data_IF_125138595861
#
_entry.id   IF_125138595861
#
_cell.length_a   1.000
_cell.length_b   1.000
_cell.length_c   1.000
_cell.angle_alpha   90.00
_cell.angle_beta   90.00
_cell.angle_gamma   90.00
#
_symmetry.space_group_name_H-M   'P 1'
#
loop_
_entity.id
_entity.type
_entity.pdbx_description
1 polymer ?
#
# COMPACT_ATOMS: atom_id res chain seq x y z
N UNK A 1 24.24 25.70 22.06
CA UNK A 1 23.45 26.81 21.30
C UNK A 1 22.25 26.13 20.90
N UNK A 2 21.54 26.55 21.83
CA UNK A 2 19.54 26.13 22.50
C UNK A 2 18.77 26.51 21.02
N UNK A 3 18.05 25.49 20.73
CA UNK A 3 17.21 25.57 20.04
C UNK A 3 15.96 25.95 20.52
N UNK A 4 15.10 26.45 20.52
CA UNK A 4 13.82 26.30 20.93
C UNK A 4 12.65 25.61 20.47
N UNK A 5 12.31 24.70 21.29
CA UNK A 5 11.20 23.87 21.22
C UNK A 5 9.97 24.67 21.51
N UNK A 6 8.92 24.57 20.11
CA UNK A 6 7.70 25.23 19.63
C UNK A 6 7.41 25.38 18.21
N UNK A 7 7.15 24.05 17.72
CA UNK A 7 6.16 24.11 16.07
C UNK A 7 5.52 22.39 16.01
N UNK A 8 5.16 22.01 17.51
CA UNK A 8 4.57 20.65 17.43
C UNK A 8 2.77 21.22 18.10
N UNK A 9 2.00 21.91 17.36
CA UNK A 9 0.45 21.64 17.14
C UNK A 9 -0.61 22.73 16.58
N UNK A 10 -0.24 22.22 15.33
CA UNK A 10 -1.50 22.43 14.20
C UNK A 10 -1.62 21.18 12.97
N UNK A 11 -2.03 20.06 13.72
CA UNK A 11 -2.53 18.78 13.24
C UNK A 11 -3.74 19.20 12.05
N UNK A 12 -3.67 19.11 10.87
CA UNK A 12 -3.86 19.21 9.75
C UNK A 12 -5.42 18.31 9.72
N UNK A 13 -5.65 17.58 11.09
CA UNK A 13 -6.66 16.48 10.71
C UNK A 13 -8.04 16.79 11.14
N UNK A 14 -8.14 18.37 12.06
CA UNK A 14 -9.57 19.05 12.26
C UNK A 14 -10.15 19.13 10.55
N UNK A 15 -9.79 19.43 9.72
CA UNK A 15 -10.16 19.77 8.54
C UNK A 15 -10.64 19.00 7.56
N UNK A 16 -9.94 18.04 7.73
CA UNK A 16 -10.36 16.60 6.29
C UNK A 16 -11.11 15.97 7.35
N UNK A 17 -11.30 15.53 8.47
CA UNK A 17 -12.32 15.07 9.43
C UNK A 17 -13.70 15.84 9.03
N UNK A 18 -13.59 17.23 9.28
CA UNK A 18 -14.61 17.85 8.39
C UNK A 18 -15.18 18.02 6.91
N UNK A 19 -14.10 17.62 6.25
CA UNK A 19 -14.57 17.32 4.47
C UNK A 19 -15.20 15.86 4.06
N UNK A 20 -14.71 14.81 5.01
CA UNK A 20 -14.92 13.24 4.79
C UNK A 20 -16.71 13.20 5.63
N UNK A 21 -16.56 14.29 6.62
CA UNK A 21 -18.28 14.19 7.24
C UNK A 21 -18.79 14.85 6.52
N UNK A 22 -18.16 16.18 6.54
CA UNK A 22 -18.74 17.06 4.98
C UNK A 22 -19.81 16.66 4.10
N UNK A 23 -19.10 15.63 3.14
CA UNK A 23 -19.13 14.64 2.12
C UNK A 23 -20.46 13.58 2.78
N UNK A 24 -20.20 13.14 3.23
CA UNK A 24 -21.65 12.31 4.33
C UNK A 24 -22.41 13.04 4.79
N UNK A 25 -22.85 14.34 5.31
CA UNK A 25 -23.53 15.36 4.98
C UNK A 25 -24.27 15.51 4.24
N UNK A 26 -23.42 16.10 3.40
CA UNK A 26 -23.51 17.16 2.07
C UNK A 26 -25.29 16.07 1.33
N UNK A 27 -24.93 14.85 0.87
CA UNK A 27 -25.69 14.05 0.75
C UNK A 27 -27.27 14.07 0.89
N UNK A 28 -27.22 14.36 2.77
CA UNK A 28 -28.41 14.24 3.20
C UNK A 28 -29.28 15.54 3.17
N UNK A 29 -29.01 16.62 2.56
CA UNK A 29 -29.53 18.36 2.72
C UNK A 29 -29.43 18.89 1.84
N UNK A 30 -29.36 18.52 0.14
CA UNK A 30 -29.21 18.48 -0.87
C UNK A 30 -29.98 18.27 -1.99
N UNK A 31 -31.07 18.42 -2.50
CA UNK A 31 -31.93 17.83 -3.22
C UNK A 31 -31.80 18.36 -5.20
N UNK A 32 -30.12 17.73 -5.14
CA UNK A 32 -29.44 16.88 -6.08
C UNK A 32 -29.16 15.38 -5.97
N UNK A 33 -29.83 14.62 -6.52
CA UNK A 33 -29.70 13.20 -6.49
C UNK A 33 -28.61 12.04 -6.69
N UNK A 34 -27.71 12.88 -6.16
CA UNK A 34 -26.13 12.02 -5.86
C UNK A 34 -26.33 11.01 -4.48
N UNK A 35 -26.53 9.89 -4.79
CA UNK A 35 -26.61 8.52 -3.77
C UNK A 35 -25.30 8.46 -3.50
N UNK A 36 -24.82 8.35 -2.05
CA UNK A 36 -23.18 8.00 -1.53
C UNK A 36 -23.31 6.77 -0.84
N UNK A 37 -22.85 5.87 -1.16
CA UNK A 37 -21.86 4.54 -0.64
C UNK A 37 -21.30 4.36 0.30
N UNK A 38 -20.84 3.81 1.28
CA UNK A 38 -19.79 4.07 1.96
C UNK A 38 -18.83 1.80 1.60
N UNK A 39 -17.35 2.34 1.41
CA UNK A 39 -16.90 0.88 1.13
C UNK A 39 -15.94 0.87 2.19
N UNK A 40 -15.27 -0.18 2.95
CA UNK A 40 -14.07 -0.50 3.62
C UNK A 40 -13.43 -1.30 2.50
N UNK A 41 -12.06 -0.19 2.56
CA UNK A 41 -10.79 -0.63 1.58
C UNK A 41 -9.41 -1.18 2.32
N UNK A 42 -9.47 -2.42 2.10
CA UNK A 42 -7.87 -2.63 2.62
C UNK A 42 -7.35 -2.83 1.72
N UNK A 43 -5.74 -2.08 2.27
CA UNK A 43 -4.55 -1.99 1.34
C UNK A 43 -3.48 -2.04 2.34
N UNK A 44 -2.39 -3.66 1.69
CA UNK A 44 -1.43 -4.14 2.13
C UNK A 44 -0.26 -3.91 1.42
N UNK A 45 0.71 -3.80 2.01
CA UNK A 45 2.17 -3.82 1.58
C UNK A 45 3.25 -4.69 2.13
N UNK A 46 3.71 -5.41 1.36
CA UNK A 46 5.20 -6.03 1.84
C UNK A 46 6.41 -6.52 0.80
N UNK A 47 7.19 -6.06 0.75
CA UNK A 47 8.62 -6.20 0.65
C UNK A 47 9.06 -7.64 0.84
N UNK A 48 9.36 -8.84 -0.10
CA UNK A 48 9.34 -10.30 0.74
C UNK A 48 10.74 -10.48 0.05
N UNK A 49 11.43 -9.37 -0.13
CA UNK A 49 12.65 -10.05 0.32
C UNK A 49 13.43 -10.58 -0.90
N UNK A 50 12.62 -11.41 -1.94
CA UNK A 50 12.84 -12.12 -3.32
C UNK A 50 12.57 -14.08 -2.83
N UNK A 51 12.03 -13.52 -1.89
CA UNK A 51 11.34 -15.02 -1.14
C UNK A 51 10.13 -15.68 -2.08
N UNK A 52 10.44 -17.14 -2.86
CA UNK A 52 9.51 -17.56 -2.87
C UNK A 52 8.14 -17.79 -1.61
N UNK A 53 7.09 -17.38 -1.49
CA UNK A 53 6.15 -17.75 -0.11
C UNK A 53 6.25 -19.58 0.07
N UNK A 54 6.76 -20.24 1.30
CA UNK A 54 5.78 -21.56 1.16
C UNK A 54 4.81 -21.54 0.88
N UNK A 55 4.23 -23.03 0.67
CA UNK A 55 2.98 -23.38 0.20
C UNK A 55 2.18 -23.42 1.09
N UNK A 56 1.71 -23.86 2.33
CA UNK A 56 1.25 -23.37 3.89
C UNK A 56 1.48 -21.90 4.38
N UNK A 57 2.16 -20.84 3.66
CA UNK A 57 1.90 -19.65 3.85
C UNK A 57 0.76 -18.95 4.50
N UNK A 58 0.19 -18.93 5.96
CA UNK A 58 -1.10 -18.66 6.37
C UNK A 58 -1.56 -16.95 6.47
N UNK A 59 -1.81 -16.36 5.56
CA UNK A 59 -2.42 -15.07 5.23
C UNK A 59 -3.42 -14.76 5.66
N UNK A 60 -4.23 -15.19 6.65
CA UNK A 60 -5.61 -15.30 7.60
C UNK A 60 -6.01 -13.45 8.29
N UNK A 61 -4.50 -14.05 9.03
CA UNK A 61 -4.16 -12.64 9.87
C UNK A 61 -3.85 -11.22 9.61
N UNK A 62 -2.87 -11.75 8.65
CA UNK A 62 -2.51 -10.20 7.40
C UNK A 62 -3.39 -9.36 6.90
N UNK A 63 -4.92 -10.45 6.33
CA UNK A 63 -5.47 -9.77 5.43
C UNK A 63 -6.51 -9.60 6.34
N UNK A 64 -6.30 -9.94 7.79
CA UNK A 64 -7.81 -9.43 8.43
C UNK A 64 -9.14 -10.57 8.01
N UNK A 65 -8.91 -11.44 7.18
CA UNK A 65 -10.04 -12.44 6.93
C UNK A 65 -11.32 -12.70 8.20
N UNK A 66 -10.44 -12.56 9.37
CA UNK A 66 -12.16 -13.06 10.33
C UNK A 66 -12.74 -12.09 10.62
N UNK A 67 -12.12 -10.86 10.44
CA UNK A 67 -13.22 -9.63 10.42
C UNK A 67 -14.45 -9.48 9.53
N UNK A 68 -14.31 -10.16 8.33
CA UNK A 68 -15.10 -10.44 7.41
C UNK A 68 -15.96 -8.31 7.10
N UNK A 69 -15.30 -7.92 7.49
CA UNK A 69 -15.74 -6.35 6.95
C UNK A 69 -15.52 -5.69 5.96
N UNK A 70 -14.52 -5.94 5.02
CA UNK A 70 -13.92 -5.63 4.14
C UNK A 70 -14.38 -5.91 2.58
N UNK A 71 -14.32 -4.95 1.87
CA UNK A 71 -15.42 -4.91 0.80
C UNK A 71 -14.16 -4.84 -0.99
N UNK A 72 -13.12 -4.41 -0.33
CA UNK A 72 -11.91 -4.63 -1.57
C UNK A 72 -10.55 -4.67 -0.95
N UNK A 73 -10.02 -5.70 -1.56
CA UNK A 73 -8.27 -5.71 -0.73
C UNK A 73 -7.36 -5.45 -2.02
N UNK A 74 -6.66 -4.61 -1.87
CA UNK A 74 -5.41 -3.89 -2.80
C UNK A 74 -4.25 -4.65 -2.09
N UNK A 75 -3.43 -5.21 -2.42
CA UNK A 75 -2.36 -5.50 -2.16
C UNK A 75 -0.84 -5.55 -2.69
N UNK A 76 0.22 -4.92 -2.54
CA UNK A 76 1.30 -4.63 -3.44
C UNK A 76 2.29 -5.56 -2.55
N UNK A 77 3.11 -6.02 -3.70
CA UNK A 77 4.76 -6.76 -2.47
C UNK A 77 5.73 -6.15 -3.97
N UNK A 78 6.62 -6.23 -3.04
CA UNK A 78 8.02 -5.97 -3.99
C UNK A 78 9.04 -7.07 -3.33
N UNK A 79 9.83 -6.93 -5.08
CA UNK A 79 10.95 -8.41 -4.48
C UNK A 79 10.38 -9.79 -4.39
N UNK A 80 9.10 -10.14 -5.38
CA UNK A 80 8.26 -10.83 -5.34
C UNK A 80 9.33 -12.42 -6.14
N UNK A 81 10.40 -11.81 -6.90
CA UNK A 81 11.38 -12.70 -7.78
C UNK A 81 12.53 -12.11 -6.81
N UNK A 82 13.69 -13.34 -6.97
CA UNK A 82 15.16 -13.02 -6.91
C UNK A 82 15.59 -11.96 -7.33
N UNK A 83 15.94 -11.01 -6.93
CA UNK A 83 17.01 -9.84 -7.88
C UNK A 83 18.15 -10.03 -8.91
N UNK A 84 18.17 -11.26 -9.40
CA UNK A 84 19.62 -11.44 -9.97
C UNK A 84 19.34 -11.29 -11.76
N UNK A 85 20.34 -11.43 -12.53
CA UNK A 85 20.00 -10.74 -14.39
C UNK A 85 18.61 -12.19 -14.79
N UNK A 86 19.07 -13.45 -14.49
CA UNK A 86 18.57 -14.52 -14.93
C UNK A 86 16.97 -14.28 -14.21
N UNK A 87 16.56 -13.37 -13.53
CA UNK A 87 14.66 -13.66 -13.02
C UNK A 87 14.61 -11.97 -13.56
N UNK A 88 15.42 -11.12 -13.95
CA UNK A 88 14.54 -9.72 -14.59
C UNK A 88 14.69 -9.90 -16.22
N UNK A 89 15.36 -11.20 -16.51
CA UNK A 89 15.43 -11.40 -18.41
C UNK A 89 14.32 -12.41 -18.32
N UNK A 90 14.10 -13.72 -18.00
CA UNK A 90 13.58 -14.85 -18.08
C UNK A 90 12.22 -15.29 -17.62
N UNK A 91 11.91 -16.12 -18.46
CA UNK A 91 10.50 -16.32 -18.48
C UNK A 91 9.84 -16.82 -17.27
N UNK A 92 10.38 -16.83 -16.44
CA UNK A 92 9.63 -17.47 -14.85
C UNK A 92 9.11 -16.37 -13.98
N UNK A 93 8.83 -14.95 -14.62
CA UNK A 93 8.41 -14.22 -13.64
C UNK A 93 6.91 -14.25 -13.29
N UNK A 94 5.97 -14.61 -14.45
CA UNK A 94 4.72 -15.11 -14.01
C UNK A 94 4.35 -16.35 -13.08
N UNK A 95 5.55 -17.22 -12.79
CA UNK A 95 4.80 -18.16 -11.99
C UNK A 95 4.94 -17.59 -10.64
N UNK A 96 6.02 -16.59 -9.95
CA UNK A 96 5.66 -15.97 -8.74
C UNK A 96 4.25 -15.16 -8.48
N UNK A 97 4.10 -14.71 -8.92
CA UNK A 97 2.68 -13.90 -9.24
C UNK A 97 1.21 -14.52 -8.51
N UNK A 98 1.36 -15.53 -9.64
CA UNK A 98 0.32 -16.64 -9.88
C UNK A 98 0.17 -17.60 -8.25
N UNK A 99 1.48 -17.84 -7.82
CA UNK A 99 1.36 -18.08 -6.30
C UNK A 99 0.98 -17.42 -5.64
N UNK A 100 1.61 -15.85 -5.21
CA UNK A 100 0.87 -15.22 -4.41
C UNK A 100 -0.36 -15.45 -4.24
N UNK A 101 -0.91 -14.89 -6.03
CA UNK A 101 -2.31 -14.84 -6.55
C UNK A 101 -3.33 -15.83 -5.63
N UNK A 102 -2.95 -17.16 -5.52
CA UNK A 102 -3.46 -18.49 -5.31
C UNK A 102 -3.62 -18.03 -3.53
N UNK A 103 -2.35 -17.75 -2.88
CA UNK A 103 -2.25 -17.69 -1.71
C UNK A 103 -3.38 -16.92 -0.68
N UNK A 104 -3.23 -15.66 -1.60
CA UNK A 104 -4.47 -14.89 -1.60
C UNK A 104 -5.82 -15.48 -1.90
N UNK A 105 -5.90 -15.65 -2.43
CA UNK A 105 -7.54 -16.29 -3.01
C UNK A 105 -8.00 -17.27 -2.41
N UNK A 106 -6.97 -18.06 -1.66
CA UNK A 106 -7.26 -19.35 -0.66
C UNK A 106 -7.39 -18.40 0.27
N UNK A 107 -7.01 -17.67 1.31
CA UNK A 107 -7.00 -16.85 2.58
C UNK A 107 -8.20 -16.23 2.53
N UNK A 108 -8.61 -15.63 1.50
CA UNK A 108 -9.96 -14.69 1.37
C UNK A 108 -11.26 -14.83 1.50
N UNK A 109 -11.02 -16.60 1.18
CA UNK A 109 -12.49 -17.47 0.57
C UNK A 109 -11.98 -19.09 1.35
N UNK A 110 -11.02 -19.20 2.50
CA UNK A 110 -11.25 -19.93 3.15
C UNK A 110 -11.97 -20.64 3.83
N UNK A 111 -12.90 -19.52 4.55
CA UNK A 111 -14.38 -20.05 5.40
C UNK A 111 -15.30 -20.92 4.97
N UNK A 112 -15.25 -21.20 3.53
CA UNK A 112 -15.83 -21.62 3.13
C UNK A 112 -16.02 -23.17 2.91
N UNK A 113 -14.44 -23.44 2.10
CA UNK A 113 -14.28 -25.05 2.59
C UNK A 113 -15.15 -25.79 3.76
N UNK A 114 -15.33 -25.17 4.76
CA UNK A 114 -15.56 -26.14 6.09
C UNK A 114 -16.89 -25.86 6.52
N UNK A 115 -17.79 -25.13 5.68
CA UNK A 115 -19.09 -25.09 5.60
C UNK A 115 -19.96 -25.99 4.34
N UNK A 116 -19.44 -26.50 3.36
CA UNK A 116 -20.10 -26.95 2.29
C UNK A 116 -19.58 -28.48 2.81
N UNK A 117 -19.40 -29.23 3.69
CA UNK A 117 -19.50 -30.59 4.25
C UNK A 117 -20.68 -31.24 4.92
N UNK A 118 -20.94 -29.82 6.33
CA UNK A 118 -22.16 -30.63 6.70
C UNK A 118 -23.49 -29.72 6.81
N UNK A 119 -24.22 -29.83 6.56
CA UNK A 119 -26.02 -29.37 6.46
C UNK A 119 -26.36 -28.45 4.99
N UNK A 120 -26.41 -29.19 3.97
CA UNK A 120 -26.97 -29.02 2.74
C UNK A 120 -28.65 -29.00 3.01
N UNK A 121 -29.19 -29.18 4.13
CA UNK A 121 -30.60 -29.15 4.48
C UNK A 121 -30.82 -28.21 5.73
N UNK A 122 -30.62 -26.38 5.55
CA UNK A 122 -31.68 -25.97 6.20
C UNK A 122 -31.12 -24.74 6.23
N UNK A 123 -32.35 -23.69 5.52
CA UNK A 123 -32.32 -22.04 5.56
C UNK A 123 -32.17 -21.09 4.11
N UNK A 124 -32.61 -21.29 3.24
CA UNK A 124 -32.39 -20.54 1.70
C UNK A 124 -33.50 -19.34 2.59
N UNK A 125 -32.35 -18.51 3.83
CA UNK A 125 -33.23 -17.23 4.35
C UNK A 125 -32.36 -16.28 4.95
N UNK A 126 -32.08 -15.60 4.29
CA UNK A 126 -31.03 -14.20 5.15
C UNK A 126 -29.53 -14.64 4.89
N UNK A 127 -28.94 -14.96 3.68
CA UNK A 127 -27.35 -14.91 3.79
C UNK A 127 -27.18 -13.61 2.84
N UNK A 128 -26.86 -13.00 3.67
CA UNK A 128 -26.39 -11.39 3.51
C UNK A 128 -25.14 -10.38 4.53
N UNK A 129 -23.85 -11.62 3.99
CA UNK A 129 -23.12 -11.00 4.67
C UNK A 129 -21.85 -11.76 3.79
N UNK A 130 -21.90 -13.14 3.53
CA UNK A 130 -20.19 -13.16 3.01
C UNK A 130 -20.24 -13.66 1.22
N UNK A 131 -19.91 -12.68 0.89
CA UNK A 131 -20.00 -13.00 -1.09
C UNK A 131 -18.20 -13.66 -0.85
N UNK A 132 -18.08 -14.47 -2.11
CA UNK A 132 -16.68 -14.84 -2.67
C UNK A 132 -15.65 -13.60 -2.69
N UNK A 133 -14.63 -13.54 -2.70
CA UNK A 133 -13.53 -12.36 -3.36
C UNK A 133 -13.46 -13.03 -4.53
N UNK A 134 -13.21 -12.07 -5.63
CA UNK A 134 -12.51 -11.92 -7.08
C UNK A 134 -11.79 -11.37 -6.84
N UNK A 135 -10.56 -11.52 -7.72
CA UNK A 135 -9.49 -10.75 -8.72
C UNK A 135 -10.09 -9.76 -9.63
N UNK A 136 -9.86 -8.60 -9.01
CA UNK A 136 -10.66 -7.77 -10.64
C UNK A 136 -9.30 -7.24 -11.15
N UNK A 137 -8.27 -7.21 -10.99
CA UNK A 137 -7.12 -7.20 -11.77
C UNK A 137 -5.82 -6.86 -11.31
N UNK A 138 -4.76 -7.81 -11.93
CA UNK A 138 -3.35 -8.16 -10.85
C UNK A 138 -2.28 -7.74 -11.86
N UNK A 139 -1.70 -7.37 -11.82
CA UNK A 139 -0.14 -6.99 -12.87
C UNK A 139 1.31 -6.85 -11.65
N UNK A 140 2.34 -7.63 -12.85
CA UNK A 140 3.69 -7.31 -12.31
C UNK A 140 4.09 -6.87 -13.25
N UNK A 141 5.66 -5.95 -12.04
CA UNK A 141 6.46 -5.56 -13.13
C UNK A 141 7.80 -6.40 -12.82
N UNK A 142 8.76 -6.98 -12.94
CA UNK A 142 9.96 -7.70 -12.26
C UNK A 142 9.54 -8.43 -10.97
N UNK A 143 9.80 -7.72 -10.43
CA UNK A 143 9.59 -7.86 -8.20
C UNK A 143 8.23 -6.86 -7.65
N UNK A 144 8.21 -6.40 -8.66
CA UNK A 144 6.86 -5.33 -7.68
C UNK A 144 5.31 -6.02 -8.25
N UNK A 145 4.36 -6.53 -7.69
CA UNK A 145 2.86 -6.97 -8.23
C UNK A 145 2.48 -6.65 -7.03
N UNK A 146 1.20 -6.44 -7.85
CA UNK A 146 -0.28 -5.91 -7.17
C UNK A 146 -1.46 -6.52 -7.66
N UNK A 147 -2.29 -7.01 -6.69
CA UNK A 147 -3.63 -7.35 -6.85
C UNK A 147 -4.88 -7.13 -5.85
N UNK A 148 -5.50 -6.77 -6.79
CA UNK A 148 -7.34 -5.92 -6.23
C UNK A 148 -8.03 -7.03 -6.24
N UNK A 149 -8.78 -6.79 -5.40
CA UNK A 149 -10.10 -8.26 -5.23
C UNK A 149 -11.26 -7.39 -4.92
N UNK A 150 -11.94 -8.42 -4.82
CA UNK A 150 -13.82 -7.39 -4.62
C UNK A 150 -14.30 -8.55 -4.33
N UNK A 151 -15.31 -8.45 -3.46
CA UNK A 151 -16.65 -8.84 -2.77
C UNK A 151 -17.09 -8.89 -4.06
N UNK A 152 -17.80 -10.55 -4.92
CA UNK A 152 -18.94 -11.12 -5.85
C UNK A 152 -19.55 -9.85 -6.25
N UNK A 153 -20.71 -9.35 -5.14
CA UNK A 153 -21.68 -8.66 -4.85
C UNK A 153 -21.38 -7.20 -5.59
N UNK A 154 -19.95 -6.87 -5.53
CA UNK A 154 -19.32 -5.74 -5.84
C UNK A 154 -18.80 -5.43 -6.87
N UNK A 155 -18.61 -6.56 -7.75
CA UNK A 155 -17.60 -6.97 -9.03
C UNK A 155 -18.44 -6.29 -9.65
N UNK A 156 -19.86 -6.57 -10.01
CA UNK A 156 -20.75 -5.35 -11.21
C UNK A 156 -20.67 -4.07 -11.53
N UNK A 157 -20.48 -3.12 -10.11
CA UNK A 157 -19.97 -1.95 -9.67
C UNK A 157 -18.75 -1.45 -10.73
N UNK A 158 -17.42 -2.25 -10.22
CA UNK A 158 -16.34 -2.11 -10.75
C UNK A 158 -15.69 -2.22 -12.11
N UNK A 159 -16.01 -0.63 -12.94
CA UNK A 159 -16.09 -0.55 -14.22
C UNK A 159 -14.56 -0.31 -14.62
N UNK A 160 -13.52 -0.55 -15.93
CA UNK A 160 -12.70 0.22 -16.86
C UNK A 160 -11.41 -0.21 -15.46
N UNK A 161 -11.16 -1.86 -15.69
CA UNK A 161 -9.89 -1.48 -14.66
C UNK A 161 -8.67 -1.50 -16.02
N UNK A 162 -7.78 -0.62 -15.46
CA UNK A 162 -6.86 0.00 -15.97
C UNK A 162 -5.45 -0.74 -15.50
N UNK A 163 -4.15 -0.67 -16.39
CA UNK A 163 -2.77 -0.76 -15.25
C UNK A 163 -1.86 -0.24 -16.25
N UNK A 164 -0.99 0.33 -15.23
CA UNK A 164 0.20 0.81 -16.22
C UNK A 164 1.62 0.71 -14.93
N UNK A 165 2.99 0.33 -15.71
CA UNK A 165 3.99 0.13 -15.18
C UNK A 165 5.55 0.74 -15.75
N UNK A 166 5.75 1.78 -14.42
CA UNK A 166 7.03 2.63 -14.41
C UNK A 166 7.63 2.28 -13.89
N UNK A 167 9.06 1.94 -14.62
CA UNK A 167 10.51 1.22 -14.40
C UNK A 167 11.76 2.97 -14.27
N UNK A 168 12.09 2.76 -12.62
CA UNK A 168 13.24 3.62 -11.86
C UNK A 168 14.10 3.28 -11.87
N UNK A 169 14.73 1.98 -11.74
CA UNK A 169 15.55 1.74 -11.89
C UNK A 169 16.94 2.16 -12.60
N UNK A 170 18.14 1.33 -13.18
CA UNK A 170 18.90 1.88 -13.89
C UNK A 170 18.34 2.27 -15.51
N UNK A 171 19.41 3.33 -15.27
CA UNK A 171 18.92 4.38 -16.43
C UNK A 171 17.52 4.77 -16.74
N UNK A 172 16.87 4.89 -15.49
CA UNK A 172 15.51 5.56 -15.27
C UNK A 172 14.21 4.47 -16.13
N UNK A 173 14.95 3.48 -16.57
CA UNK A 173 14.22 2.55 -17.72
C UNK A 173 14.36 0.91 -17.15
N UNK A 174 15.19 0.47 -15.89
CA UNK A 174 15.46 -0.92 -16.03
C UNK A 174 15.54 -1.47 -14.36
N UNK A 175 14.20 -1.61 -14.18
CA UNK A 175 14.32 -3.22 -14.02
C UNK A 175 13.60 -3.73 -12.47
N UNK A 176 14.10 -3.24 -11.58
CA UNK A 176 13.85 -3.37 -10.10
C UNK A 176 13.07 -1.97 -8.81
N UNK A 177 13.25 -1.16 -9.76
CA UNK A 177 12.64 -0.64 -8.98
C UNK A 177 12.02 0.55 -9.94
N UNK A 178 10.48 1.04 -9.61
CA UNK A 178 9.52 2.00 -10.06
C UNK A 178 8.22 2.09 -9.34
N UNK A 179 7.16 1.95 -10.52
CA UNK A 179 5.58 1.29 -9.82
C UNK A 179 5.04 0.52 -10.84
N UNK A 180 3.95 -0.19 -10.44
CA UNK A 180 2.90 -0.88 -10.77
C UNK A 180 1.21 0.07 -10.56
N UNK A 181 0.48 0.92 -11.34
CA UNK A 181 -0.11 1.80 -11.52
C UNK A 181 -1.91 1.46 -11.85
N UNK A 182 -2.59 0.69 -10.65
CA UNK A 182 -4.04 0.20 -10.72
C UNK A 182 -5.22 1.49 -11.03
N UNK A 183 -5.87 0.99 -11.97
CA UNK A 183 -7.14 2.38 -11.86
C UNK A 183 -8.64 1.63 -12.33
N UNK A 184 -9.57 1.81 -11.64
CA UNK A 184 -11.06 1.47 -11.93
C UNK A 184 -11.67 2.23 -11.33
N UNK A 185 -12.97 2.22 -11.60
CA UNK A 185 -14.65 3.13 -11.19
C UNK A 185 -15.07 2.30 -10.77
N UNK A 186 -15.30 2.63 -9.31
CA UNK A 186 -16.06 1.70 -8.68
C UNK A 186 -17.59 2.69 -8.28
N UNK A 187 -18.82 2.56 -9.06
CA UNK A 187 -19.48 3.28 -9.46
C UNK A 187 -19.40 4.62 -10.20
N UNK A 188 -19.16 6.23 -9.88
CA UNK A 188 -18.81 6.83 -10.73
C UNK A 188 -17.51 7.65 -9.96
N UNK A 189 -17.53 6.74 -9.02
CA UNK A 189 -15.61 7.25 -8.04
C UNK A 189 -14.12 6.42 -8.86
N UNK A 190 -13.84 7.23 -9.03
CA UNK A 190 -12.33 6.61 -9.31
C UNK A 190 -11.40 6.39 -8.13
N UNK A 191 -10.88 5.18 -8.35
CA UNK A 191 -9.60 5.10 -7.61
C UNK A 191 -8.70 4.74 -8.72
N UNK A 192 -7.26 5.18 -8.01
CA UNK A 192 -5.79 4.41 -8.24
C UNK A 192 -4.69 4.13 -7.10
N UNK A 193 -4.73 2.99 -7.54
CA UNK A 193 -3.59 2.50 -6.41
C UNK A 193 -2.01 2.47 -7.18
N UNK A 194 -1.33 2.83 -6.28
CA UNK A 194 0.72 2.82 -7.01
C UNK A 194 1.35 2.16 -6.12
N UNK A 195 1.60 0.92 -6.60
CA UNK A 195 2.52 0.38 -5.60
C UNK A 195 4.33 0.65 -6.05
N UNK A 196 4.56 1.17 -5.59
CA UNK A 196 5.89 1.50 -5.32
C UNK A 196 7.20 0.46 -5.13
N UNK A 197 8.46 0.56 -5.54
CA UNK A 197 9.89 0.37 -4.59
C UNK A 197 10.33 1.58 -5.36
N UNK A 198 10.80 2.23 -4.40
CA UNK A 198 12.01 3.10 -4.75
C UNK A 198 13.31 3.26 -4.33
N UNK A 199 14.13 4.06 -5.11
CA UNK A 199 15.25 3.63 -5.01
C UNK A 199 16.02 3.65 -3.25
N UNK A 200 16.81 2.60 -3.16
CA UNK A 200 17.27 2.02 -1.80
C UNK A 200 18.70 2.81 -1.48
N UNK A 201 18.73 3.37 -0.48
CA UNK A 201 20.08 3.56 0.08
C UNK A 201 20.44 4.48 1.23
N UNK A 202 21.18 4.83 1.99
CA UNK A 202 21.20 5.38 2.92
C UNK A 202 22.50 6.68 2.99
N UNK A 203 23.09 7.08 1.59
CA UNK A 203 24.28 8.14 1.38
C UNK A 203 22.98 9.05 0.85
N UNK A 204 24.39 10.25 1.55
CA UNK A 204 23.53 11.36 1.05
C UNK A 204 23.04 11.52 -0.45
N UNK A 205 21.86 11.98 -0.78
CA UNK A 205 21.34 12.65 -2.14
C UNK A 205 20.77 11.28 -2.34
N UNK A 206 20.28 10.17 -1.23
CA UNK A 206 19.48 8.91 -1.59
C UNK A 206 17.84 9.51 -1.34
N UNK A 207 17.76 10.47 -0.29
CA UNK A 207 16.41 10.83 -0.41
C UNK A 207 15.66 11.67 -1.42
N UNK A 208 17.23 12.34 -2.16
CA UNK A 208 16.53 13.32 -3.55
C UNK A 208 16.55 12.11 -4.14
N UNK A 209 17.02 10.96 -4.72
CA UNK A 209 16.65 9.82 -5.57
C UNK A 209 15.48 9.72 -5.13
N UNK A 210 15.37 9.09 -4.20
CA UNK A 210 13.60 8.35 -3.69
C UNK A 210 12.56 9.39 -4.27
N UNK A 211 12.86 11.26 -3.82
CA UNK A 211 11.89 11.96 -4.50
C UNK A 211 11.95 12.18 -5.90
N UNK A 212 12.71 11.78 -6.80
CA UNK A 212 13.46 11.92 -8.29
C UNK A 212 12.22 10.61 -8.52
N UNK A 213 12.73 9.40 -8.21
CA UNK A 213 11.73 8.48 -8.68
C UNK A 213 10.32 8.77 -8.32
N UNK A 214 9.53 9.27 -7.34
CA UNK A 214 8.24 9.34 -7.01
C UNK A 214 7.57 10.47 -7.97
N UNK A 215 8.42 11.69 -8.39
CA UNK A 215 7.92 12.40 -9.26
C UNK A 215 8.04 11.81 -10.51
N UNK A 216 8.78 10.76 -11.11
CA UNK A 216 8.66 10.54 -12.02
C UNK A 216 7.84 9.52 -12.24
N UNK A 217 7.48 8.97 -11.54
CA UNK A 217 6.19 7.64 -11.45
C UNK A 217 4.95 8.68 -11.69
N UNK A 218 4.89 9.98 -10.98
CA UNK A 218 3.73 10.12 -11.11
C UNK A 218 3.39 11.32 -12.47
N UNK A 219 4.45 11.60 -12.95
CA UNK A 219 4.82 12.00 -14.49
C UNK A 219 4.47 11.10 -15.03
N UNK A 220 5.13 9.99 -15.27
CA UNK A 220 5.03 9.11 -16.40
C UNK A 220 4.10 8.05 -16.24
N UNK A 221 3.55 7.85 -15.45
CA UNK A 221 2.31 7.11 -15.28
C UNK A 221 1.04 7.92 -15.97
N UNK A 222 0.76 6.60 -17.14
CA UNK A 222 0.29 7.11 -17.86
C UNK A 222 -1.43 5.79 -18.58
N UNK A 223 -3.15 6.02 -17.81
CA UNK A 223 -3.76 5.07 -18.07
C UNK A 223 -4.20 4.98 -19.71
N UNK A 224 -3.76 4.60 -20.52
CA UNK A 224 -4.11 3.89 -21.84
C UNK A 224 -5.07 3.38 -22.16
N UNK A 225 -6.38 3.95 -23.15
CA UNK A 225 -6.96 3.44 -23.73
C UNK A 225 -7.04 1.90 -24.53
N UNK A 226 -7.12 1.17 -24.62
CA UNK A 226 -7.58 -0.43 -25.34
C UNK A 226 -8.34 -0.26 -26.32
N UNK A 227 -8.06 -0.06 -27.62
CA UNK A 227 -8.74 -0.27 -29.05
C UNK A 227 -9.27 0.58 -29.57
N UNK A 228 -8.74 2.31 -29.10
CA UNK A 228 -9.09 3.42 -30.00
C UNK A 228 -10.51 4.35 -30.02
N UNK A 229 -11.28 3.45 -28.95
CA UNK A 229 -12.05 3.83 -28.73
C UNK A 229 -12.03 5.31 -27.68
N UNK A 230 -12.85 6.28 -27.55
CA UNK A 230 -13.43 7.14 -26.87
C UNK A 230 -13.97 6.21 -25.08
N UNK A 231 -13.26 6.95 -24.29
CA UNK A 231 -13.32 6.43 -22.94
C UNK A 231 -15.02 6.83 -22.46
N UNK A 232 -15.67 5.99 -21.89
CA UNK A 232 -16.91 6.66 -21.41
C UNK A 232 -16.59 7.82 -20.63
N UNK A 233 -17.36 9.23 -20.92
CA UNK A 233 -16.89 10.65 -20.07
C UNK A 233 -15.63 10.66 -19.82
N UNK A 234 -14.72 10.66 -20.68
CA UNK A 234 -12.80 10.81 -20.06
C UNK A 234 -12.68 10.59 -18.72
N UNK A 235 -11.91 9.24 -18.63
CA UNK A 235 -11.89 8.76 -16.80
C UNK A 235 -10.86 9.32 -16.96
N UNK A 236 -10.00 9.67 -15.75
CA UNK A 236 -8.92 9.87 -15.42
C UNK A 236 -7.69 9.44 -15.97
N UNK A 237 -6.72 10.03 -16.52
CA UNK A 237 -5.49 9.83 -17.72
C UNK A 237 -4.03 9.13 -16.64
N UNK A 238 -4.10 10.94 -15.38
CA UNK A 238 -2.99 10.66 -14.43
C UNK A 238 -3.45 9.99 -13.36
N UNK A 239 -2.45 9.65 -12.43
CA UNK A 239 -2.80 9.16 -11.14
C UNK A 239 -3.58 10.37 -10.23
N UNK A 240 -2.97 11.74 -10.70
CA UNK A 240 -3.65 12.71 -9.44
C UNK A 240 -4.91 13.21 -10.13
N UNK A 241 -5.34 13.04 -11.25
CA UNK A 241 -6.57 12.89 -12.00
C UNK A 241 -7.85 12.15 -11.12
N UNK A 242 -7.27 11.17 -9.85
CA UNK A 242 -8.53 10.32 -10.14
C UNK A 242 -9.16 11.24 -8.87
N UNK A 243 -9.92 10.71 -8.18
CA UNK A 243 -10.79 11.20 -6.77
C UNK A 243 -10.05 10.08 -5.94
N UNK A 244 -9.76 8.56 -5.68
CA UNK A 244 -8.93 8.77 -4.53
C UNK A 244 -7.85 7.78 -5.01
N UNK A 245 -6.78 8.32 -4.41
CA UNK A 245 -5.90 8.08 -4.75
C UNK A 245 -4.73 7.36 -3.63
N UNK A 246 -4.28 6.13 -3.51
CA UNK A 246 -3.55 5.67 -2.46
C UNK A 246 -2.03 5.36 -3.24
N UNK A 247 -1.31 5.83 -2.42
CA UNK A 247 0.36 5.09 -2.47
C UNK A 247 0.77 4.47 -1.47
N UNK A 248 1.56 3.22 -2.25
CA UNK A 248 1.73 1.90 -1.32
C UNK A 248 3.11 1.43 -1.77
N UNK A 249 3.56 0.82 -0.50
CA UNK A 249 5.03 -0.23 -0.72
C UNK A 249 6.17 0.36 -0.78
N UNK A 250 7.53 -0.24 -0.86
CA UNK A 250 8.77 -0.19 -0.43
C UNK A 250 9.37 1.14 -0.80
N UNK A 251 9.14 2.22 0.30
CA UNK A 251 9.15 3.87 -0.28
C UNK A 251 10.83 3.65 0.06
N UNK A 252 11.80 2.96 0.33
CA UNK A 252 12.91 2.97 1.23
C UNK A 252 13.10 4.66 1.71
N UNK A 253 12.42 4.98 2.45
CA UNK A 253 12.91 6.39 3.20
C UNK A 253 13.07 5.88 4.36
N UNK A 254 14.45 6.59 4.92
CA UNK A 254 15.12 6.29 6.05
C UNK A 254 15.23 7.43 7.51
N UNK A 255 16.18 7.14 8.23
CA UNK A 255 16.13 7.99 9.53
C UNK A 255 17.37 8.56 9.40
N UNK A 256 17.23 10.09 9.23
CA UNK A 256 18.16 10.90 9.30
C UNK A 256 18.56 11.70 10.16
N UNK A 257 18.99 10.59 11.22
CA UNK A 257 19.72 11.02 12.13
C UNK A 257 20.92 10.49 12.65
N UNK A 258 21.87 11.00 13.37
CA UNK A 258 23.29 10.38 13.69
C UNK A 258 23.26 8.98 14.69
N UNK A 259 23.90 8.06 14.61
CA UNK A 259 23.95 6.46 14.29
C UNK A 259 23.61 6.23 15.66
N UNK A 260 24.55 6.81 16.86
CA UNK A 260 24.61 6.93 18.03
C UNK A 260 23.35 7.63 19.19
N UNK A 261 22.81 8.24 18.10
CA UNK A 261 21.69 8.67 18.60
C UNK A 261 20.22 7.66 18.65
N UNK A 262 20.51 7.28 16.95
CA UNK A 262 19.40 6.55 16.84
C UNK A 262 19.51 5.15 17.47
N UNK A 263 20.93 4.81 17.81
CA UNK A 263 21.27 3.25 18.96
C UNK A 263 20.19 3.72 20.28
N UNK A 264 20.62 4.72 21.18
CA UNK A 264 19.71 5.21 21.89
C UNK A 264 18.41 4.93 21.59
N UNK A 265 17.41 5.59 21.10
CA UNK A 265 16.13 5.22 21.07
C UNK A 265 15.84 4.16 20.18
N UNK A 266 16.56 3.85 19.31
CA UNK A 266 16.43 2.12 19.13
C UNK A 266 16.11 1.47 20.57
N UNK A 267 16.66 1.08 20.91
CA UNK A 267 17.20 0.28 22.33
C UNK A 267 16.39 0.55 23.21
N UNK A 268 15.78 1.85 23.88
CA UNK A 268 14.69 2.19 24.21
C UNK A 268 13.32 1.85 23.95
N UNK A 269 13.26 1.50 22.80
CA UNK A 269 11.91 1.86 21.78
C UNK A 269 11.03 3.17 21.64
N UNK A 270 11.65 4.03 21.75
CA UNK A 270 11.15 5.65 21.72
C UNK A 270 11.28 5.43 20.00
N UNK A 271 10.38 5.39 19.48
CA UNK A 271 9.80 5.14 18.33
C UNK A 271 8.83 6.46 17.83
N UNK A 272 8.58 7.54 18.75
CA UNK A 272 8.01 8.37 18.17
C UNK A 272 9.34 9.89 18.47
N UNK A 273 9.76 9.50 18.94
CA UNK A 273 11.25 10.48 19.04
C UNK A 273 12.37 9.92 17.69
N UNK A 274 12.32 8.77 17.55
CA UNK A 274 13.22 8.11 16.32
C UNK A 274 12.07 8.90 14.82
N UNK A 275 10.94 8.89 14.94
CA UNK A 275 9.93 8.90 13.66
C UNK A 275 10.22 10.79 13.33
N UNK A 276 10.36 11.55 14.49
CA UNK A 276 10.54 13.49 14.22
C UNK A 276 12.13 12.91 13.30
N UNK A 277 13.06 11.94 12.55
CA UNK A 277 13.75 12.24 11.80
C UNK A 277 13.30 11.26 10.75
N UNK A 278 12.49 11.05 10.47
CA UNK A 278 12.00 9.78 9.09
C UNK A 278 12.10 11.03 8.30
N UNK A 279 12.59 10.27 7.18
CA UNK A 279 12.93 11.05 5.93
C UNK A 279 11.63 11.48 5.34
N UNK A 280 10.79 10.71 5.24
CA UNK A 280 9.52 10.68 4.35
C UNK A 280 8.38 11.61 5.43
N UNK A 281 8.23 11.52 6.42
CA UNK A 281 7.53 12.71 7.20
C UNK A 281 7.95 13.70 6.97
N UNK A 282 9.32 14.34 7.04
CA UNK A 282 10.40 15.23 6.78
C UNK A 282 9.81 15.53 5.26
N UNK A 283 9.54 15.38 3.92
CA UNK A 283 9.50 15.68 2.80
C UNK A 283 7.56 15.66 2.95
N UNK A 284 7.29 14.72 3.33
CA UNK A 284 5.67 15.21 3.58
C UNK A 284 5.31 16.60 4.39
N UNK A 285 6.39 16.81 5.53
CA UNK A 285 5.86 18.22 6.15
C UNK A 285 6.28 19.79 5.69
N UNK A 286 7.36 19.33 4.81
CA UNK A 286 8.15 20.41 3.75
C UNK A 286 6.89 20.37 2.50
N UNK A 287 5.45 19.44 1.99
CA UNK A 287 4.73 19.92 1.31
C UNK A 287 5.33 20.13 -0.57
N UNK A 288 6.76 19.06 -0.77
CA UNK A 288 7.52 19.48 -1.76
C UNK A 288 6.25 18.04 -2.83
N UNK A 289 6.81 17.05 -3.54
CA UNK A 289 6.37 16.34 -4.54
C UNK A 289 5.09 15.29 -4.19
N UNK A 290 5.04 15.69 -2.39
CA UNK A 290 4.11 14.89 -2.03
C UNK A 290 3.00 16.17 -0.86
N UNK A 291 2.95 16.84 -1.94
CA UNK A 291 1.57 18.12 -1.40
C UNK A 291 0.54 17.34 -1.61
N UNK A 292 -0.53 17.51 -0.74
CA UNK A 292 -1.73 17.06 -0.68
C UNK A 292 -1.61 15.78 -0.65
N UNK A 293 -0.56 14.81 -0.24
CA UNK A 293 -0.64 13.62 0.35
C UNK A 293 -0.41 13.65 2.11
N UNK A 294 -1.37 12.33 2.21
CA UNK A 294 -1.30 12.33 3.89
C UNK A 294 -1.46 10.47 4.63
N UNK A 295 -0.45 10.49 5.06
CA UNK A 295 0.11 9.63 6.17
C UNK A 295 -0.95 9.52 7.48
N UNK A 296 -1.19 8.14 8.09
CA UNK A 296 -1.63 7.65 9.08
C UNK A 296 -0.63 8.06 10.65
N UNK A 297 -0.99 8.23 11.77
CA UNK A 297 -0.56 8.06 12.99
C UNK A 297 0.50 6.92 12.90
N UNK A 298 1.77 6.90 12.30
CA UNK A 298 2.73 5.36 12.65
C UNK A 298 2.58 5.58 14.35
N UNK A 299 1.97 4.47 15.10
CA UNK A 299 2.34 3.60 16.32
C UNK A 299 3.28 2.50 16.34
N UNK A 300 4.01 1.70 15.55
CA UNK A 300 3.99 0.23 15.39
C UNK A 300 5.58 0.40 14.86
N UNK A 301 6.41 -0.27 15.39
CA UNK A 301 8.01 -0.29 15.49
C UNK A 301 8.87 -0.63 13.84
N UNK A 302 9.69 -0.09 13.26
CA UNK A 302 10.34 0.02 12.25
C UNK A 302 10.02 -1.10 11.38
N UNK A 303 9.48 -1.18 9.93
CA UNK A 303 9.48 -2.29 9.23
C UNK A 303 10.57 -2.94 8.64
N UNK A 304 11.81 -2.39 8.66
CA UNK A 304 13.02 -2.77 8.06
C UNK A 304 14.52 -2.56 8.93
N UNK A 305 15.48 -3.14 9.25
CA UNK A 305 15.45 -4.41 8.58
C UNK A 305 16.13 -5.56 9.73
N UNK A 306 14.87 -6.30 9.64
CA UNK A 306 14.74 -7.82 10.42
C UNK A 306 16.14 -9.08 9.84
N UNK A 307 16.49 -9.93 10.74
CA UNK A 307 17.06 -11.01 10.57
C UNK A 307 16.06 -11.83 9.73
N UNK A 308 16.41 -12.62 9.08
CA UNK A 308 15.03 -13.66 8.21
C UNK A 308 14.70 -14.46 9.64
N UNK A 309 13.36 -15.00 9.69
CA UNK A 309 13.15 -15.88 10.58
C UNK A 309 13.02 -15.63 11.93
N UNK A 310 13.23 -14.08 12.38
CA UNK A 310 13.46 -13.53 13.68
C UNK A 310 12.90 -12.28 13.98
N UNK A 311 12.13 -11.37 15.10
CA UNK A 311 11.96 -10.50 15.25
C UNK A 311 12.75 -9.55 15.82
N UNK A 312 14.04 -10.03 15.45
CA UNK A 312 15.41 -8.95 15.82
C UNK A 312 15.92 -8.43 14.69
N UNK A 313 16.24 -7.14 14.83
CA UNK A 313 16.63 -6.26 13.85
C UNK A 313 18.42 -6.60 13.27
N UNK A 314 18.38 -6.96 12.13
CA UNK A 314 19.95 -6.84 11.77
C UNK A 314 20.77 -5.89 12.64
N UNK A 315 20.55 -4.78 13.27
CA UNK A 315 21.69 -3.12 13.28
C UNK A 315 21.49 -3.99 14.94
N UNK A 316 22.83 -4.47 15.12
CA UNK A 316 23.45 -4.56 16.30
C UNK A 316 24.01 -3.42 16.71
N UNK A 317 23.13 -2.78 17.89
CA UNK A 317 23.26 -2.04 18.89
C UNK A 317 24.49 -2.34 19.65
N UNK A 318 24.92 -2.97 20.05
CA UNK A 318 25.86 -3.48 21.09
C UNK A 318 27.63 -2.67 20.63
N UNK A 319 27.13 -1.90 19.40
CA UNK A 319 28.94 -1.73 19.43
C UNK A 319 30.03 -2.28 19.38
N UNK A 320 29.57 -3.83 18.63
CA UNK A 320 31.00 -4.73 18.03
C UNK A 320 31.48 -4.05 17.19
N UNK A 321 32.59 -3.63 17.06
CA UNK A 321 33.41 -3.43 15.06
C UNK A 321 32.90 -4.65 14.42
N UNK A 322 32.30 -4.60 12.93
CA UNK A 322 32.62 -5.74 12.26
C UNK A 322 33.31 -5.24 11.39
N UNK A 323 34.39 -5.53 11.09
CA UNK A 323 35.51 -5.30 9.96
C UNK A 323 35.19 -5.47 8.71
N UNK A 324 34.97 -5.05 7.25
CA UNK A 324 34.83 -5.49 5.88
C UNK A 324 33.60 -4.72 5.42
N UNK A 325 32.82 -5.92 4.12
CA UNK A 325 32.15 -5.80 3.12
C UNK A 325 30.78 -5.89 4.09
N UNK A 326 30.71 -5.67 5.54
CA UNK A 326 29.36 -6.04 6.23
C UNK A 326 28.66 -4.42 7.09
N UNK A 327 29.28 -3.25 6.23
CA UNK A 327 28.80 -1.96 6.85
C UNK A 327 27.25 -1.81 5.91
N UNK A 328 27.33 -3.03 4.87
CA UNK A 328 25.34 -2.90 4.81
C UNK A 328 24.15 -3.34 5.63
N UNK A 329 24.87 -3.80 6.99
CA UNK A 329 24.24 -4.43 8.24
C UNK A 329 24.44 -3.54 9.18
N UNK A 330 24.57 -1.94 9.16
CA UNK A 330 24.78 -0.95 9.98
C UNK A 330 23.75 0.17 9.59
N UNK A 331 22.46 -0.66 9.40
CA UNK A 331 21.51 0.46 9.13
C UNK A 331 20.40 0.87 10.09
N UNK A 332 20.46 1.63 10.76
CA UNK A 332 19.29 2.14 11.63
C UNK A 332 18.26 1.46 11.52
N UNK A 333 17.38 0.48 12.10
CA UNK A 333 15.69 0.63 11.50
C UNK A 333 14.88 1.68 10.77
N UNK A 334 14.27 1.40 9.88
CA UNK A 334 13.21 2.34 9.40
C UNK A 334 12.13 2.41 9.19
N UNK A 335 11.63 2.90 8.95
CA UNK A 335 9.64 2.63 8.02
C UNK A 335 10.16 2.89 6.65
N UNK A 336 10.07 1.58 6.28
CA UNK A 336 10.52 1.53 4.28
C UNK A 336 9.00 1.34 4.19
N UNK A 337 8.53 0.45 4.37
CA UNK A 337 6.78 0.31 3.94
C UNK A 337 5.83 1.10 4.29
N UNK A 338 5.58 2.18 3.58
CA UNK A 338 4.40 2.93 3.75
C UNK A 338 2.94 2.89 3.02
N UNK A 339 2.13 3.73 3.49
CA UNK A 339 0.61 3.52 2.91
C UNK A 339 0.67 5.05 2.98
N UNK A 340 0.12 5.56 2.00
CA UNK A 340 -0.25 7.11 1.89
C UNK A 340 -1.47 7.56 1.15
N UNK A 341 -2.24 8.48 1.32
CA UNK A 341 -3.13 8.80 0.27
C UNK A 341 -3.56 10.30 0.02
N UNK A 342 -4.19 10.67 -1.06
CA UNK A 342 -4.58 12.03 -1.86
C UNK A 342 -6.16 11.82 -2.19
N UNK A 343 -6.98 12.80 -2.12
CA UNK A 343 -8.09 12.68 -2.72
C UNK A 343 -9.17 12.99 -1.48
N UNK A 344 -10.34 13.53 -1.70
CA UNK A 344 -11.37 13.87 -0.64
C UNK A 344 -12.64 11.94 -0.39
N UNK A 345 -12.81 12.05 0.68
CA UNK A 345 -14.19 11.23 1.05
C UNK A 345 -12.94 9.76 1.41
N UNK A 346 -11.53 9.34 1.24
CA UNK A 346 -10.91 8.83 1.49
C UNK A 346 -10.16 8.72 3.41
N UNK A 347 -11.08 8.15 4.39
CA UNK A 347 -10.95 8.42 5.84
C UNK A 347 -9.62 7.06 6.30
N UNK A 348 -8.72 7.18 6.23
CA UNK A 348 -7.83 6.00 7.01
C UNK A 348 -8.36 5.64 9.05
N UNK A 349 -8.54 4.73 8.70
CA UNK A 349 -9.63 3.89 9.96
C UNK A 349 -8.42 3.36 10.59
N UNK A 350 -7.21 2.29 10.48
CA UNK A 350 -6.30 1.06 10.51
C UNK A 350 -5.06 1.54 9.96
N UNK A 351 -4.21 1.87 10.47
CA UNK A 351 -2.80 1.46 9.79
C UNK A 351 -1.51 1.12 10.76
N UNK A 352 -1.15 -0.30 10.46
CA UNK A 352 -0.57 -1.08 11.25
C UNK A 352 0.69 -2.12 10.68
N UNK A 353 1.60 -2.59 11.46
CA UNK A 353 2.53 -3.49 11.00
C UNK A 353 2.10 -4.58 11.39
N UNK A 354 2.21 -5.41 10.56
CA UNK A 354 1.56 -6.95 11.09
C UNK A 354 2.88 -8.03 11.66
N UNK A 355 2.11 -8.45 12.92
CA UNK A 355 3.50 -9.49 13.19
C UNK A 355 3.78 -10.61 12.78
N UNK A 356 3.94 -11.74 13.31
CA UNK A 356 4.09 -13.30 13.15
C UNK A 356 4.72 -13.30 11.78
N UNK A 357 4.83 -12.68 10.82
CA UNK A 357 5.22 -12.55 9.10
C UNK A 357 6.69 -12.54 9.02
N UNK A 358 7.39 -13.80 9.42
CA UNK A 358 9.23 -13.32 9.68
C UNK A 358 9.64 -13.99 8.12
N UNK A 359 8.91 -14.28 6.81
CA UNK A 359 9.43 -14.49 5.59
C UNK A 359 10.52 -13.84 5.66
N UNK A 360 10.30 -12.63 5.45
CA UNK A 360 11.18 -11.25 4.89
C UNK A 360 12.51 -10.21 6.03
N UNK A 361 13.64 -10.08 5.42
CA UNK A 361 13.63 -8.33 6.50
C UNK A 361 12.75 -7.90 6.63
N UNK A 362 11.79 -7.48 5.79
CA UNK A 362 10.74 -6.60 6.10
C UNK A 362 9.41 -7.13 6.59
N UNK A 363 8.52 -6.20 7.30
CA UNK A 363 7.39 -6.85 7.54
C UNK A 363 5.92 -6.05 7.47
N UNK A 364 5.23 -6.94 7.36
CA UNK A 364 4.29 -6.43 6.21
C UNK A 364 3.19 -5.50 6.66
N UNK A 365 3.06 -4.66 6.02
CA UNK A 365 2.21 -3.28 6.42
C UNK A 365 0.59 -3.43 6.34
N UNK A 366 -0.56 -2.99 6.41
CA UNK A 366 -1.69 -2.78 6.26
C UNK A 366 -2.66 -1.46 6.66
N UNK A 367 -3.18 -0.98 6.08
CA UNK A 367 -4.23 0.29 6.29
C UNK A 367 -5.91 -0.78 5.81
N UNK A 368 -6.26 -0.18 6.53
CA UNK A 368 -8.08 0.29 6.33
C UNK A 368 -8.59 1.52 5.95
N UNK A 369 -9.61 1.99 4.80
CA UNK A 369 -9.62 3.16 4.97
C UNK A 369 -11.56 2.68 4.50
N UNK A 370 -12.18 3.65 5.02
CA UNK A 370 -13.49 4.07 4.60
C UNK A 370 -13.14 4.87 3.50
N UNK A 371 -13.70 4.72 2.55
CA UNK A 371 -14.15 5.25 0.76
C UNK A 371 -15.81 5.56 1.00
N UNK A 372 -15.91 6.84 1.33
CA UNK A 372 -17.21 7.32 -0.12
C UNK A 372 -17.25 7.00 -1.12
N UNK A 373 -18.45 6.29 -1.86
CA UNK A 373 -18.14 6.62 -3.17
C UNK A 373 -19.33 6.99 -3.80
N UNK A 374 -19.34 7.78 -4.96
CA UNK A 374 -20.71 8.79 -5.30
C UNK A 374 -21.43 7.63 -6.63
N UNK A 375 -22.64 7.74 -6.89
CA UNK A 375 -23.14 6.81 -7.26
C UNK A 375 -24.39 7.93 -8.10
N UNK A 376 -24.33 8.26 -9.30
CA UNK A 376 -25.43 8.79 -9.83
C UNK A 376 -26.42 7.84 -10.72
N UNK A 377 -27.74 8.16 -10.08
CA UNK A 377 -28.92 7.25 -10.64
C UNK A 377 -28.88 7.80 -11.73
N UNK A 378 -29.07 7.07 -13.10
CA UNK A 378 -29.32 6.88 -13.98
C UNK A 378 -30.75 7.11 -14.24
N UNK A 379 -31.63 8.70 -14.44
CA UNK A 379 -32.74 9.28 -14.84
C UNK A 379 -33.07 8.11 -16.04
N UNK A 380 -34.20 6.84 -15.94
CA UNK A 380 -34.58 6.30 -17.02
C UNK A 380 -35.82 7.30 -17.20
N UNK A 381 -35.72 8.10 -18.18
CA UNK A 381 -36.56 9.08 -18.91
C UNK A 381 -37.46 8.33 -19.97
#
# INVERSE_FOLDING_TARGET
MIWPRSAASRVPGHRFVSEFVGLVKSSMQEGHSETVVNYRVFVGTWNVGGEAPPDDLDLEDWLDTKAGSHDIYVLGFQEIVPLNARSVLGPKQRSAAMKWQRLIEDALNSRRSVQDGEDATRGAAMDHGQGVFRCVVSKQMVGIFVSVWARSGLRRHVRHPGVSAVGAGVLGRLGNKGAVSVRFLLHDTSFCFVCCHLASGSEDGDAQRRNADAADILSRTSFLYSGGARAPGEMPKKILDHDRVVLLGDLNYRIAMDDAEARQLVRARKWSMLLESDELLLELSAGRQFDGWREGHITFAPTYKYHRNSDQFCWCADGGAIAGRDKKRHRAPAWCDRILWRGKGMRQIRYERCGGYRLSDHRPVRAVFHAVCEVVESKHY
#
